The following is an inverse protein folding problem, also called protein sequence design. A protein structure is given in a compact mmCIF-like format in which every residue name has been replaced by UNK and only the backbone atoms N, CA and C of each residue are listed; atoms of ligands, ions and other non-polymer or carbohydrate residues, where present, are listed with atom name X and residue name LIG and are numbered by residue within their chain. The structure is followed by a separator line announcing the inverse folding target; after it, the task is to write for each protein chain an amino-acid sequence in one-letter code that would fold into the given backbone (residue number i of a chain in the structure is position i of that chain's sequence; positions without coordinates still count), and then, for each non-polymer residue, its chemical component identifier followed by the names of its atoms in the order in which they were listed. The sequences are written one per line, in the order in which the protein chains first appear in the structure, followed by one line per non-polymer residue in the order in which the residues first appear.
data_IF_206526040556
#
_entry.id   IF_206526040556
#
_cell.length_a   1.000
_cell.length_b   1.000
_cell.length_c   1.000
_cell.angle_alpha   90.00
_cell.angle_beta   90.00
_cell.angle_gamma   90.00
#
_symmetry.space_group_name_H-M   'P 1'
#
loop_
_entity.id
_entity.type
_entity.pdbx_description
1 polymer ?
#
# COMPACT_ATOMS: atom_id res chain seq x y z
N UNK A 1 -0.47 -15.93 -12.86
CA UNK A 1 -1.17 -14.67 -12.59
C UNK A 1 -0.08 -13.31 -13.58
N UNK A 2 -0.26 -12.50 -13.29
CA UNK A 2 0.12 -11.16 -13.88
C UNK A 2 0.34 -10.69 -13.28
N UNK A 3 -0.06 -10.76 -11.44
CA UNK A 3 0.46 -9.48 -10.24
C UNK A 3 1.63 -10.30 -9.61
N UNK A 4 2.47 -9.41 -9.18
CA UNK A 4 3.13 -10.06 -8.53
C UNK A 4 3.14 -10.42 -6.62
N UNK A 5 4.18 -10.69 -6.20
CA UNK A 5 3.77 -11.14 -4.75
C UNK A 5 3.63 -9.94 -3.88
N UNK A 6 2.47 -9.94 -2.84
CA UNK A 6 2.43 -8.55 -2.26
C UNK A 6 1.02 -7.65 -3.07
N UNK A 7 1.54 -7.48 -4.17
CA UNK A 7 0.50 -6.88 -5.11
C UNK A 7 -1.20 -6.63 -4.76
N UNK A 8 -1.66 -6.73 -3.69
CA UNK A 8 -3.12 -6.71 -3.03
C UNK A 8 -2.70 -6.55 -1.59
N UNK A 9 -2.20 -6.63 -0.96
CA UNK A 9 -1.49 -6.30 0.57
C UNK A 9 -1.82 -4.71 0.56
N UNK A 10 -2.44 -4.49 1.87
CA UNK A 10 -3.49 -2.85 2.11
C UNK A 10 -4.43 -2.58 1.54
N UNK A 11 -4.69 -3.88 0.51
CA UNK A 11 -5.91 -3.59 -0.50
C UNK A 11 -7.41 -4.10 -0.13
N UNK A 12 -8.33 -4.33 -0.57
CA UNK A 12 -9.67 -4.94 -0.51
C UNK A 12 -10.28 -5.59 -1.37
N UNK A 13 -10.42 -6.68 -0.35
CA UNK A 13 -11.39 -8.03 -1.41
C UNK A 13 -13.19 -7.21 -1.33
N UNK A 14 -13.66 -7.80 -2.02
CA UNK A 14 -15.28 -7.40 -2.37
C UNK A 14 -16.04 -9.03 -2.92
N UNK A 15 -16.53 -9.63 -2.14
CA UNK A 15 -17.19 -10.77 -2.65
C UNK A 15 -18.38 -10.50 -3.71
N UNK A 16 -18.26 -11.20 -4.90
CA UNK A 16 -19.00 -10.49 -5.77
C UNK A 16 -20.05 -11.88 -5.95
N UNK A 17 -20.39 -13.29 -5.41
CA UNK A 17 -21.44 -13.73 -5.70
C UNK A 17 -20.98 -15.00 -4.63
N UNK A 18 -22.13 -15.50 -3.76
CA UNK A 18 -21.85 -16.56 -2.72
C UNK A 18 -22.34 -16.19 -1.59
N UNK A 19 -22.17 -17.06 -0.20
CA UNK A 19 -23.08 -16.73 0.65
C UNK A 19 -22.32 -15.23 1.49
N UNK A 20 -21.50 -14.88 1.11
CA UNK A 20 -20.67 -13.86 1.24
C UNK A 20 -20.79 -12.59 0.58
N UNK A 21 -21.80 -12.50 -1.04
CA UNK A 21 -22.22 -11.58 -1.81
C UNK A 21 -22.44 -10.05 -1.27
N UNK A 22 -21.37 -9.67 -1.69
CA UNK A 22 -21.56 -8.07 -1.22
C UNK A 22 -20.75 -7.26 0.27
N UNK A 23 -20.53 -8.34 0.44
CA UNK A 23 -19.66 -8.38 1.81
C UNK A 23 -17.98 -7.87 1.62
N UNK A 24 -17.09 -7.24 2.63
CA UNK A 24 -15.89 -6.78 1.76
C UNK A 24 -15.19 -7.09 2.91
N UNK A 25 -13.55 -7.19 2.72
CA UNK A 25 -12.57 -7.55 3.31
C UNK A 25 -11.40 -6.91 3.26
N UNK A 26 -10.50 -6.67 4.39
CA UNK A 26 -8.99 -6.13 4.15
C UNK A 26 -8.27 -7.46 3.95
N UNK A 27 -7.20 -6.62 2.83
CA UNK A 27 -6.26 -7.91 2.53
C UNK A 27 -5.34 -7.56 3.23
N UNK A 28 -4.61 -8.83 3.82
CA UNK A 28 -3.71 -8.82 4.93
C UNK A 28 -2.27 -9.60 3.58
N UNK A 29 -2.63 -9.99 2.96
CA UNK A 29 -1.16 -10.67 2.43
C UNK A 29 -1.75 -11.25 1.39
N UNK A 30 -1.14 -11.10 0.23
CA UNK A 30 -1.26 -12.01 -1.06
C UNK A 30 0.08 -12.58 -1.50
N UNK A 31 -0.28 -13.83 -1.70
CA UNK A 31 1.43 -14.82 -2.70
C UNK A 31 0.66 -15.59 -4.05
N UNK A 32 1.55 -15.38 -4.92
CA UNK A 32 1.56 -15.89 -6.30
C UNK A 32 0.86 -17.55 -5.85
N UNK A 33 0.86 -18.32 -6.42
CA UNK A 33 0.74 -19.73 -6.76
C UNK A 33 0.75 -20.34 -8.23
N UNK A 34 1.14 -20.95 -8.04
CA UNK A 34 0.98 -22.02 -9.84
C UNK A 34 -0.22 -22.00 -10.36
N UNK A 35 -1.67 -22.13 -9.68
CA UNK A 35 -2.82 -22.09 -10.24
C UNK A 35 -3.48 -20.47 -9.59
N UNK A 36 -2.86 -19.95 -9.39
CA UNK A 36 -3.70 -18.80 -8.94
C UNK A 36 -3.19 -17.68 -7.66
N UNK A 37 -3.85 -17.09 -7.15
CA UNK A 37 -3.64 -16.05 -5.95
C UNK A 37 -3.61 -16.53 -4.58
N UNK A 38 -3.26 -16.67 -3.83
CA UNK A 38 -3.65 -17.34 -2.43
C UNK A 38 -3.76 -15.58 -1.70
N UNK A 39 -4.96 -15.21 -1.04
CA UNK A 39 -5.09 -14.14 -0.61
C UNK A 39 -5.32 -14.27 1.11
N UNK A 40 -4.71 -13.79 2.23
CA UNK A 40 -4.95 -13.87 3.55
C UNK A 40 -6.02 -12.59 3.76
N UNK A 41 -6.75 -12.44 5.00
CA UNK A 41 -7.74 -11.59 4.86
C UNK A 41 -7.75 -11.12 6.34
N UNK A 42 -7.48 -9.75 7.08
CA UNK A 42 -7.13 -9.37 8.43
C UNK A 42 -8.21 -10.06 9.17
N UNK A 43 -9.32 -10.15 8.70
CA UNK A 43 -10.81 -10.45 9.21
C UNK A 43 -10.87 -11.19 8.70
N UNK A 44 -11.45 -12.81 9.28
CA UNK A 44 -12.57 -13.72 8.65
C UNK A 44 -13.81 -13.44 8.06
N UNK A 45 -13.46 -14.33 6.82
CA UNK A 45 -14.98 -14.27 6.05
C UNK A 45 -16.22 -14.17 7.12
N UNK A 46 -17.49 -13.91 7.03
CA UNK A 46 -18.21 -13.87 7.69
C UNK A 46 -19.22 -14.75 7.87
N UNK A 47 -19.20 -15.65 6.39
CA UNK A 47 -20.18 -16.56 6.52
C UNK A 47 -18.50 -17.95 5.31
N UNK A 48 -18.66 -18.85 5.97
CA UNK A 48 -18.38 -20.10 4.81
C UNK A 48 -17.30 -19.60 3.81
N UNK A 49 -16.43 -19.82 3.06
CA UNK A 49 -16.14 -19.28 1.57
C UNK A 49 -16.41 -20.85 1.29
N UNK A 50 -16.67 -20.89 -0.13
CA UNK A 50 -16.86 -21.90 -0.78
C UNK A 50 -16.23 -21.97 -2.22
N UNK A 51 -15.91 -23.30 -3.48
CA UNK A 51 -15.21 -22.96 -4.17
C UNK A 51 -16.17 -22.55 -5.42
N UNK A 52 -15.82 -21.47 -6.08
CA UNK A 52 -16.80 -20.68 -6.99
C UNK A 52 -17.21 -19.71 -6.39
N UNK A 53 -17.24 -18.89 -5.49
CA UNK A 53 -17.18 -17.80 -5.07
C UNK A 53 -16.69 -16.84 -5.32
N UNK A 54 -16.82 -16.06 -6.40
CA UNK A 54 -16.68 -14.99 -7.15
C UNK A 54 -16.24 -13.59 -6.30
N UNK A 55 -14.55 -13.19 -6.54
CA UNK A 55 -14.49 -11.74 -5.67
C UNK A 55 -13.66 -10.61 -6.56
N UNK A 56 -13.89 -9.79 -6.22
CA UNK A 56 -12.93 -8.81 -6.99
C UNK A 56 -11.73 -7.88 -5.68
N UNK A 57 -10.66 -7.96 -6.35
CA UNK A 57 -9.11 -7.30 -5.65
C UNK A 57 -8.77 -6.40 -5.99
N UNK A 58 -9.21 -5.01 -5.11
CA UNK A 58 -8.85 -3.67 -5.46
C UNK A 58 -6.59 -3.80 -4.91
N UNK A 59 -6.08 -3.51 -5.59
CA UNK A 59 -4.67 -3.90 -5.80
C UNK A 59 -4.49 -2.62 -4.38
N UNK A 60 -3.75 -2.79 -3.78
CA UNK A 60 -3.46 -2.19 -2.36
C UNK A 60 -2.11 -0.98 -2.18
N UNK A 61 -2.71 -0.49 -1.25
CA UNK A 61 -2.29 1.07 -1.09
C UNK A 61 -1.23 0.87 0.52
N UNK A 62 -0.20 0.95 0.94
CA UNK A 62 0.80 1.05 1.99
C UNK A 62 0.65 2.93 2.31
N UNK A 63 0.16 3.64 1.94
CA UNK A 63 -0.22 5.04 1.75
C UNK A 63 1.52 5.54 1.82
N UNK A 64 2.39 4.90 1.35
CA UNK A 64 3.41 5.65 1.06
C UNK A 64 3.80 6.11 -0.03
N UNK A 65 4.43 7.60 0.07
CA UNK A 65 4.66 7.99 -1.58
C UNK A 65 5.75 7.12 -2.70
N UNK A 66 6.36 6.03 -2.37
CA UNK A 66 7.30 5.56 -3.20
C UNK A 66 5.81 4.32 -3.78
N UNK A 67 5.12 3.65 -3.00
CA UNK A 67 4.27 3.10 -3.92
C UNK A 67 3.39 4.13 -4.56
N UNK A 68 2.61 5.36 -3.90
CA UNK A 68 2.41 6.11 -4.75
C UNK A 68 2.24 6.23 -6.23
N UNK A 69 4.15 6.31 -6.39
CA UNK A 69 4.61 7.15 -7.05
C UNK A 69 5.09 5.97 -8.31
N UNK A 70 5.56 4.68 -7.69
CA UNK A 70 6.31 2.85 -8.26
C UNK A 70 4.56 2.54 -8.96
N UNK A 71 3.61 2.64 -8.18
CA UNK A 71 2.25 1.88 -8.37
C UNK A 71 1.10 2.36 -9.17
N UNK A 72 0.91 3.25 -8.95
CA UNK A 72 -0.30 4.38 -9.06
C UNK A 72 0.12 5.35 -10.07
N UNK A 73 1.31 5.50 -10.37
CA UNK A 73 1.72 6.90 -10.96
C UNK A 73 0.80 8.07 -10.37
N UNK A 74 0.73 8.29 -9.23
CA UNK A 74 -0.50 9.54 -8.83
C UNK A 74 0.25 10.13 -7.62
N UNK A 75 1.06 10.43 -7.55
CA UNK A 75 2.18 11.51 -7.00
C UNK A 75 1.28 13.01 -6.93
N UNK A 76 0.96 13.13 -8.00
CA UNK A 76 0.11 14.78 -8.05
C UNK A 76 -0.95 14.82 -7.01
N UNK A 77 -2.03 13.18 -6.84
CA UNK A 77 -2.92 13.43 -5.63
C UNK A 77 -2.62 12.87 -4.12
N UNK A 78 -1.01 12.67 -4.13
CA UNK A 78 -0.35 12.25 -2.55
C UNK A 78 -0.56 13.37 -1.80
N UNK A 79 -1.66 12.76 -0.78
CA UNK A 79 -2.25 13.67 0.31
C UNK A 79 -1.31 13.61 1.46
N UNK A 80 -0.13 13.22 1.52
CA UNK A 80 0.87 13.02 2.70
C UNK A 80 1.95 13.96 2.93
N UNK A 81 3.16 14.15 3.63
CA UNK A 81 4.16 15.01 3.71
C UNK A 81 5.08 14.34 3.48
N UNK A 82 5.84 14.02 2.16
CA UNK A 82 6.98 13.14 1.88
C UNK A 82 7.79 13.73 2.25
N UNK A 83 8.06 14.71 2.55
CA UNK A 83 9.57 15.89 2.68
C UNK A 83 9.35 16.70 4.22
N UNK A 84 8.50 16.68 4.86
CA UNK A 84 8.46 17.05 6.32
C UNK A 84 10.00 16.94 7.34
N UNK A 85 10.29 17.86 7.11
CA UNK A 85 11.70 17.84 7.65
C UNK A 85 11.13 17.45 9.48
N UNK A 86 12.06 16.31 9.80
CA UNK A 86 12.09 15.96 11.34
C UNK A 86 12.56 17.07 12.69
N UNK A 87 12.33 17.06 13.35
CA UNK A 87 12.04 18.12 15.22
C UNK A 87 13.71 18.01 14.79
N UNK A 88 14.73 17.52 14.46
CA UNK A 88 15.93 17.44 14.83
C UNK A 88 16.72 18.90 13.81
N UNK A 89 16.10 18.65 12.81
CA UNK A 89 16.20 19.91 11.80
C UNK A 89 15.34 21.25 12.36
N UNK A 90 14.55 20.87 13.09
CA UNK A 90 13.69 22.18 13.62
C UNK A 90 14.00 22.75 14.66
N UNK A 91 14.96 22.18 15.25
CA UNK A 91 16.32 22.87 16.34
C UNK A 91 17.65 23.06 16.13
N UNK A 92 17.88 22.63 14.73
CA UNK A 92 19.02 22.78 14.31
C UNK A 92 19.78 24.35 14.20
N UNK A 93 20.97 24.38 14.02
CA UNK A 93 21.60 25.79 14.32
C UNK A 93 22.83 25.93 12.96
N UNK A 94 23.00 26.61 12.19
CA UNK A 94 24.18 26.69 10.83
C UNK A 94 25.37 25.99 11.90
N UNK A 95 26.02 25.12 11.49
CA UNK A 95 27.52 24.33 12.27
C UNK A 95 28.52 25.22 11.01
N UNK A 96 28.47 26.48 11.29
CA UNK A 96 29.53 27.29 10.70
C UNK A 96 29.71 27.58 9.27
N UNK A 97 30.92 27.70 8.55
CA UNK A 97 30.65 27.73 6.74
C UNK A 97 31.08 26.33 6.30
N UNK A 98 31.69 25.70 7.00
CA UNK A 98 32.01 24.12 6.46
C UNK A 98 31.20 23.11 6.37
N UNK A 99 29.48 23.62 6.16
CA UNK A 99 28.59 22.60 6.14
C UNK A 99 27.98 22.69 4.78
N UNK A 100 27.62 21.85 4.22
CA UNK A 100 26.95 21.57 3.40
C UNK A 100 25.30 22.45 3.07
N UNK A 101 25.63 24.26 2.83
CA UNK A 101 24.46 24.82 2.53
C UNK A 101 24.41 25.57 1.38
N UNK A 102 24.11 24.59 0.52
CA UNK A 102 24.23 24.48 -1.37
C UNK A 102 22.69 24.87 -1.56
N UNK A 103 21.72 24.47 -0.78
CA UNK A 103 20.18 24.81 -1.12
C UNK A 103 19.86 23.50 -2.06
N UNK A 104 20.63 22.40 -1.84
CA UNK A 104 20.02 21.15 -2.29
C UNK A 104 18.70 20.70 -1.43
N UNK A 105 18.45 19.50 -1.67
CA UNK A 105 17.39 18.64 -0.48
C UNK A 105 18.44 18.10 -0.15
N UNK A 106 17.33 17.46 1.55
CA UNK A 106 17.98 16.97 2.37
C UNK A 106 17.37 15.72 2.42
N UNK A 107 16.31 15.21 1.45
CA UNK A 107 15.46 13.85 1.12
C UNK A 107 16.43 13.82 -0.41
N UNK A 108 16.94 12.36 -0.23
CA UNK A 108 17.75 11.54 -0.64
C UNK A 108 16.71 10.51 -1.65
#
# INVERSE_FOLDING_TARGET
GPFADGWFRHGRLVWTSGANAGLAGAIRADRRRPDGIEVELWLRAARPVATGDGVTLTAGCDKTFATCRAKFANTANFRGFPHMPGNDRAFSYVVGQSGENDGGSFFN
#
